data_IF_691883451558
#
_entry.id   IF_691883451558
#
_cell.length_a   1.000
_cell.length_b   1.000
_cell.length_c   1.000
_cell.angle_alpha   90.00
_cell.angle_beta   90.00
_cell.angle_gamma   90.00
#
_symmetry.space_group_name_H-M   'P 1'
#
loop_
_entity.id
_entity.type
_entity.pdbx_description
1 polymer ?
#
# COMPACT_ATOMS: atom_id res chain seq x y z
N UNK A 1 8.17 -21.38 -14.98
CA UNK A 1 9.95 -22.18 -14.35
C UNK A 1 9.43 -21.54 -12.93
N UNK A 2 8.98 -22.02 -11.76
CA UNK A 2 8.50 -21.67 -10.66
C UNK A 2 9.98 -21.12 -10.18
N UNK A 3 10.36 -20.08 -9.94
CA UNK A 3 11.81 -19.53 -9.44
C UNK A 3 12.01 -20.09 -8.00
N UNK A 4 12.76 -20.43 -7.03
CA UNK A 4 12.89 -21.21 -5.78
C UNK A 4 12.59 -20.43 -5.21
N UNK A 5 11.55 -19.80 -4.48
CA UNK A 5 10.95 -18.80 -3.08
C UNK A 5 11.08 -19.54 -1.93
N UNK A 6 12.05 -20.67 -1.94
CA UNK A 6 12.18 -21.27 -0.55
C UNK A 6 13.08 -20.93 0.28
N UNK A 7 13.75 -20.07 -0.54
CA UNK A 7 15.28 -19.27 -0.26
C UNK A 7 15.22 -18.17 0.64
N UNK A 8 14.07 -17.28 0.57
CA UNK A 8 13.95 -16.17 1.23
C UNK A 8 12.83 -16.16 2.77
N UNK A 9 12.56 -17.58 2.90
CA UNK A 9 11.64 -17.45 3.96
C UNK A 9 12.20 -17.71 5.43
N UNK A 10 11.52 -16.47 6.25
CA UNK A 10 12.71 -16.45 7.79
C UNK A 10 11.49 -17.00 8.78
N UNK A 11 11.99 -17.67 9.64
CA UNK A 11 11.43 -18.13 10.80
C UNK A 11 12.23 -17.87 11.82
N UNK A 12 11.70 -16.79 12.68
CA UNK A 12 12.06 -16.91 14.12
C UNK A 12 11.77 -17.45 15.40
N UNK A 13 12.56 -18.37 16.37
CA UNK A 13 12.06 -19.11 16.99
C UNK A 13 12.99 -18.92 18.52
N UNK A 14 12.58 -18.32 19.13
CA UNK A 14 13.04 -17.69 20.58
C UNK A 14 11.96 -18.46 21.59
N UNK A 15 12.91 -19.33 22.40
CA UNK A 15 12.56 -20.43 23.19
C UNK A 15 11.10 -21.22 22.57
N UNK A 16 10.15 -20.53 23.09
CA UNK A 16 8.33 -21.77 22.80
C UNK A 16 7.74 -20.43 21.98
N UNK A 17 8.48 -18.90 21.54
CA UNK A 17 7.82 -18.00 20.64
C UNK A 17 8.21 -18.46 19.31
N UNK A 18 7.02 -18.54 18.81
CA UNK A 18 7.46 -18.84 17.26
C UNK A 18 7.11 -17.37 16.58
N UNK A 19 7.48 -16.77 16.15
CA UNK A 19 7.24 -15.89 14.91
C UNK A 19 6.43 -16.32 14.27
N UNK A 20 5.56 -15.43 13.14
CA UNK A 20 4.96 -15.68 11.23
C UNK A 20 5.80 -16.06 10.80
N UNK A 21 5.95 -16.73 9.82
CA UNK A 21 6.74 -16.41 8.60
C UNK A 21 6.83 -15.27 8.39
N UNK A 22 8.26 -14.49 7.86
CA UNK A 22 8.09 -13.41 7.04
C UNK A 22 9.21 -13.89 5.96
N UNK A 23 9.41 -12.81 5.10
CA UNK A 23 9.51 -13.06 3.82
C UNK A 23 10.60 -12.01 3.47
N UNK A 24 11.94 -12.06 2.55
CA UNK A 24 12.84 -11.01 1.68
C UNK A 24 11.98 -10.52 0.45
N UNK A 25 11.55 -9.55 0.64
CA UNK A 25 10.88 -8.72 -0.77
C UNK A 25 12.12 -7.54 -1.05
N UNK A 26 13.00 -7.82 -2.00
CA UNK A 26 13.94 -6.91 -2.57
C UNK A 26 15.08 -6.41 -1.09
N UNK A 27 15.25 -7.07 -0.56
CA UNK A 27 15.91 -7.13 1.14
C UNK A 27 14.97 -6.36 2.02
N UNK A 28 13.99 -6.47 2.08
CA UNK A 28 13.22 -6.02 2.96
C UNK A 28 12.36 -6.87 3.66
N UNK A 29 12.43 -7.22 4.75
CA UNK A 29 11.36 -8.15 5.54
C UNK A 29 10.43 -8.16 5.60
N UNK A 30 9.19 -9.07 4.87
CA UNK A 30 7.86 -8.56 4.95
C UNK A 30 6.96 -10.21 5.84
N UNK A 31 6.04 -9.22 6.42
CA UNK A 31 5.07 -10.87 7.24
C UNK A 31 4.92 -11.23 5.30
N UNK A 32 5.14 -13.17 5.67
CA UNK A 32 4.81 -14.12 4.74
C UNK A 32 2.80 -14.23 3.85
N UNK A 33 2.01 -13.55 4.82
CA UNK A 33 0.82 -13.27 4.63
C UNK A 33 0.93 -11.85 3.21
N UNK A 34 1.53 -10.82 3.41
CA UNK A 34 1.71 -9.88 2.46
C UNK A 34 2.09 -9.69 0.72
N UNK A 35 3.50 -11.19 1.60
CA UNK A 35 4.55 -11.19 0.48
C UNK A 35 3.54 -12.14 -0.60
N UNK A 36 2.93 -13.05 -0.57
CA UNK A 36 2.41 -14.11 -1.30
C UNK A 36 0.81 -14.02 -1.57
N UNK A 37 -0.15 -14.22 -0.13
CA UNK A 37 -1.21 -14.29 -0.20
C UNK A 37 -2.27 -13.16 -0.96
N UNK A 38 -1.53 -11.52 -0.41
CA UNK A 38 -1.90 -10.59 -1.64
C UNK A 38 -1.77 -10.21 -2.86
N UNK A 39 -0.49 -11.08 -3.27
CA UNK A 39 -0.15 -10.24 -4.90
C UNK A 39 0.90 -9.37 -5.29
N UNK A 40 0.67 -8.71 -3.60
CA UNK A 40 2.03 -7.35 -3.43
C UNK A 40 3.45 -7.71 -4.04
N UNK A 41 4.11 -8.86 -4.22
CA UNK A 41 5.27 -9.15 -4.78
C UNK A 41 5.07 -8.84 -6.25
N UNK A 42 4.26 -9.37 -7.12
CA UNK A 42 3.77 -9.56 -8.54
C UNK A 42 3.60 -7.66 -8.89
N UNK A 43 2.95 -7.12 -7.67
CA UNK A 43 2.25 -5.72 -8.01
C UNK A 43 3.34 -5.07 -7.93
N UNK A 44 4.27 -5.12 -6.96
CA UNK A 44 5.49 -4.25 -6.95
C UNK A 44 6.48 -4.54 -8.01
N UNK A 45 6.58 -4.88 -9.10
CA UNK A 45 7.40 -5.67 -9.66
C UNK A 45 6.76 -4.93 -10.97
N UNK A 46 5.14 -4.74 -11.49
CA UNK A 46 4.87 -4.18 -12.39
C UNK A 46 4.10 -3.01 -12.05
N UNK A 47 4.03 -2.32 -10.97
CA UNK A 47 3.72 -0.41 -10.50
C UNK A 47 4.60 0.00 -11.46
N UNK A 48 3.11 0.97 -12.18
CA UNK A 48 3.91 2.14 -12.92
C UNK A 48 3.43 3.16 -12.27
N UNK A 49 4.31 4.39 -11.21
CA UNK A 49 3.85 5.72 -11.07
C UNK A 49 4.00 6.60 -12.23
N UNK A 50 2.54 7.34 -11.72
CA UNK A 50 2.03 8.57 -12.76
C UNK A 50 2.84 9.76 -11.76
N UNK A 51 2.80 10.79 -12.67
CA UNK A 51 3.28 12.02 -12.33
C UNK A 51 2.11 12.70 -11.32
N UNK A 52 0.98 12.43 -10.91
CA UNK A 52 -0.01 12.93 -10.07
C UNK A 52 0.26 11.92 -8.97
N UNK A 53 1.41 10.76 -8.61
CA UNK A 53 0.99 10.24 -7.56
C UNK A 53 1.52 10.39 -6.22
N UNK A 54 1.09 10.71 -5.19
CA UNK A 54 1.57 10.85 -3.89
C UNK A 54 1.38 9.62 -3.02
N UNK A 55 3.41 9.63 -2.38
CA UNK A 55 3.56 8.20 -1.41
C UNK A 55 3.65 8.94 -0.27
N UNK A 56 2.84 8.48 0.49
CA UNK A 56 3.41 8.48 2.42
C UNK A 56 3.90 7.58 2.88
N UNK A 57 4.99 7.51 3.09
CA UNK A 57 6.03 6.35 3.50
C UNK A 57 6.16 7.05 5.46
N UNK A 58 6.53 5.76 6.07
CA UNK A 58 6.67 5.73 7.43
C UNK A 58 6.92 4.75 8.38
N UNK A 59 7.86 4.24 9.01
CA UNK A 59 7.82 3.34 9.82
C UNK A 59 6.01 2.97 10.32
N UNK A 60 5.84 1.55 10.66
CA UNK A 60 4.61 1.54 11.42
C UNK A 60 4.13 1.94 12.78
N UNK A 61 3.28 2.69 12.55
CA UNK A 61 2.51 3.65 13.73
C UNK A 61 3.57 4.59 14.15
N UNK A 62 4.03 5.28 12.66
CA UNK A 62 4.83 6.65 13.11
C UNK A 62 3.82 7.88 12.69
N UNK A 63 2.40 7.66 12.96
CA UNK A 63 1.57 8.25 12.46
C UNK A 63 0.91 8.27 11.10
N UNK A 64 1.20 8.02 10.20
CA UNK A 64 0.89 7.82 8.81
C UNK A 64 -0.53 7.88 8.22
N UNK A 65 -1.21 7.49 9.35
CA UNK A 65 -2.94 7.70 9.02
C UNK A 65 -3.46 9.30 9.01
N UNK A 66 -2.62 9.98 10.21
CA UNK A 66 -2.99 11.89 10.36
C UNK A 66 -2.62 11.94 9.41
N UNK A 67 -1.29 11.43 8.56
CA UNK A 67 -0.93 12.55 7.45
C UNK A 67 -1.56 12.17 6.40
N UNK A 68 -2.28 10.90 6.35
CA UNK A 68 -3.07 10.40 5.14
C UNK A 68 -4.49 11.56 5.04
N UNK A 69 -5.07 11.41 6.11
CA UNK A 69 -6.41 11.79 6.83
C UNK A 69 -6.17 13.51 5.87
N UNK A 70 -4.86 14.49 6.64
CA UNK A 70 -4.82 15.80 5.89
C UNK A 70 -4.35 16.10 4.30
N UNK A 71 -3.51 14.73 4.11
CA UNK A 71 -3.45 14.71 2.21
C UNK A 71 -4.73 14.28 1.75
N UNK A 72 -5.59 14.06 2.22
CA UNK A 72 -6.47 13.83 1.38
C UNK A 72 -7.23 14.95 1.55
N UNK A 73 -7.64 15.56 2.68
CA UNK A 73 -8.07 16.84 3.16
C UNK A 73 -7.39 18.40 1.63
N UNK A 74 -6.10 18.01 1.67
CA UNK A 74 -5.82 19.07 0.75
C UNK A 74 -6.34 18.41 -0.56
N UNK A 75 -6.21 16.95 -1.23
CA UNK A 75 -6.80 17.02 -2.78
C UNK A 75 -8.31 17.30 -2.66
N UNK A 76 -8.70 16.96 -1.58
CA UNK A 76 -10.39 17.31 -1.85
C UNK A 76 -10.89 19.02 -1.34
N UNK A 77 -10.12 20.20 -1.97
CA UNK A 77 -10.87 21.62 -1.00
C UNK A 77 -10.85 21.17 0.65
N UNK A 78 -10.72 20.41 1.30
CA UNK A 78 -10.67 20.85 2.77
C UNK A 78 -12.21 19.74 3.75
N UNK A 79 -12.73 18.93 1.99
CA UNK A 79 -13.59 18.47 2.38
C UNK A 79 -13.32 17.32 3.52
N UNK A 80 -14.03 17.08 4.63
CA UNK A 80 -14.53 16.24 5.90
C UNK A 80 -15.19 14.54 4.91
N UNK A 81 -14.67 13.77 5.32
CA UNK A 81 -15.04 12.60 5.16
C UNK A 81 -15.49 11.11 6.17
N UNK A 82 -16.81 10.61 5.92
CA UNK A 82 -17.05 9.88 7.36
C UNK A 82 -16.30 8.68 6.72
N UNK A 83 -16.19 8.16 5.37
CA UNK A 83 -15.70 6.91 4.79
C UNK A 83 -14.35 6.57 5.59
N UNK A 84 -14.04 4.96 5.57
CA UNK A 84 -12.76 4.37 6.62
C UNK A 84 -11.67 4.80 5.56
N UNK A 85 -10.81 5.37 6.36
CA UNK A 85 -9.39 5.39 5.46
C UNK A 85 -8.75 4.75 4.33
N UNK A 86 -9.26 3.41 4.25
CA UNK A 86 -8.65 2.47 3.58
C UNK A 86 -9.81 2.38 2.26
N UNK A 87 -10.61 3.23 2.27
CA UNK A 87 -11.38 3.49 0.93
C UNK A 87 -11.41 4.38 0.04
N UNK A 88 -10.52 5.37 1.23
CA UNK A 88 -10.07 6.73 0.35
C UNK A 88 -8.43 6.91 -0.03
N UNK A 89 -7.65 6.15 0.15
CA UNK A 89 -6.59 5.25 0.36
C UNK A 89 -5.87 4.77 0.54
N UNK A 90 -5.18 4.08 -1.05
CA UNK A 90 -4.86 2.86 -0.96
C UNK A 90 -3.85 2.35 -0.08
N UNK A 91 -3.98 1.16 0.62
CA UNK A 91 -2.36 1.11 1.44
C UNK A 91 -1.93 0.24 0.31
N UNK A 92 -0.46 0.18 0.15
CA UNK A 92 0.66 -0.05 -1.09
C UNK A 92 0.78 -1.65 -1.01
N UNK A 93 0.54 -2.03 0.37
CA UNK A 93 1.26 -3.49 0.87
C UNK A 93 -0.13 -4.18 0.85
N UNK A 94 -1.38 -3.74 1.00
CA UNK A 94 -2.98 -4.43 0.52
C UNK A 94 -3.33 -4.27 -0.93
N UNK A 95 -2.36 -3.69 -1.40
CA UNK A 95 -2.64 -3.08 -3.21
C UNK A 95 -2.78 -4.34 -4.06
N UNK A 96 -3.93 -4.89 -4.86
CA UNK A 96 -3.97 -5.56 -5.84
C UNK A 96 -4.01 -4.66 -6.80
N UNK A 97 -3.12 -5.74 -8.18
CA UNK A 97 -3.03 -4.79 -9.31
C UNK A 97 -4.48 -4.29 -9.99
N UNK A 98 -4.40 -2.49 -10.56
CA UNK A 98 -4.65 -1.78 -10.35
C UNK A 98 -6.41 -2.43 -10.22
N UNK A 99 -7.98 -1.58 -9.16
CA UNK A 99 -8.75 -1.09 -9.75
C UNK A 99 -8.44 -0.33 -10.93
N UNK A 100 -9.67 0.09 -11.83
CA UNK A 100 -9.59 1.22 -12.78
C UNK A 100 -9.77 2.08 -11.78
N UNK A 101 -9.23 3.95 -11.75
CA UNK A 101 -9.64 4.49 -11.66
C UNK A 101 -11.47 4.93 -11.58
N UNK A 102 -12.11 5.13 -10.96
CA UNK A 102 -13.25 5.14 -10.28
C UNK A 102 -13.40 6.80 -11.22
N UNK A 103 -14.72 6.98 -12.09
CA UNK A 103 -14.39 8.16 -13.18
C UNK A 103 -14.78 9.22 -12.23
N UNK A 104 -14.64 9.17 -11.16
CA UNK A 104 -14.50 10.24 -10.09
C UNK A 104 -13.85 11.49 -9.12
N UNK A 105 -12.51 10.90 -9.49
CA UNK A 105 -11.71 12.05 -9.07
C UNK A 105 -11.02 12.66 -9.93
N UNK A 106 -11.86 13.04 -11.15
CA UNK A 106 -11.85 14.36 -12.36
C UNK A 106 -12.45 15.32 -11.39
N UNK A 107 -12.03 16.34 -11.09
CA UNK A 107 -12.66 17.90 -11.15
C UNK A 107 -12.49 18.14 -12.06
N UNK A 108 -13.12 17.61 -13.35
CA UNK A 108 -13.72 18.48 -14.33
C UNK A 108 -13.37 19.83 -13.74
N UNK A 109 -12.62 20.75 -14.92
CA UNK A 109 -11.98 21.74 -14.43
C UNK A 109 -13.73 23.10 -14.83
N UNK A 110 -14.93 22.77 -14.12
CA UNK A 110 -15.62 24.35 -13.86
C UNK A 110 -15.44 25.09 -15.11
N UNK A 111 -16.23 25.60 -16.13
CA UNK A 111 -16.14 26.60 -16.50
C UNK A 111 -15.28 27.64 -16.37
N UNK A 112 -14.30 27.78 -17.11
CA UNK A 112 -13.62 29.44 -16.75
C UNK A 112 -14.61 29.61 -18.38
N UNK A 113 -15.56 30.92 -18.12
CA UNK A 113 -16.43 31.62 -19.01
C UNK A 113 -15.93 32.45 -19.75
#
# INVERSE_FOLDING_TARGET
>A
MASDDSENLVEEIDGEYQNSKAVFVKGVRLPHIFAYQTGFKDFLENFETRQDDVFIVGYPRSGTTWLQEITWQIFNDGAISKEPIGHRVQFFDEAKCPTPPSPTSRLDPVLAS
#
